data_IF_977380463328
#
_entry.id   IF_977380463328
#
_cell.length_a   1.000
_cell.length_b   1.000
_cell.length_c   1.000
_cell.angle_alpha   90.00
_cell.angle_beta   90.00
_cell.angle_gamma   90.00
#
_symmetry.space_group_name_H-M   'P 1'
#
loop_
_entity.id
_entity.type
_entity.pdbx_description
1 polymer ?
#
# COMPACT_ATOMS: atom_id res chain seq x y z
N UNK A 1 35.96 1.37 34.26
CA UNK A 1 36.41 2.18 33.33
C UNK A 1 37.60 1.46 33.01
N UNK A 2 38.21 1.48 34.00
CA UNK A 2 39.88 0.74 34.14
C UNK A 2 40.00 -0.44 33.83
N UNK A 3 38.97 -1.65 34.36
CA UNK A 3 38.85 -2.94 34.11
C UNK A 3 38.43 -3.11 32.53
N UNK A 4 37.41 -2.23 32.04
CA UNK A 4 37.04 -2.07 30.45
C UNK A 4 38.36 -2.16 29.71
N UNK A 5 38.90 -1.37 30.14
CA UNK A 5 40.35 -0.65 29.33
C UNK A 5 41.54 -1.57 29.21
N UNK A 6 41.59 -2.44 30.58
CA UNK A 6 42.40 -3.62 30.31
C UNK A 6 41.94 -4.63 29.60
N UNK A 7 40.79 -5.17 30.10
CA UNK A 7 40.34 -6.05 29.16
C UNK A 7 40.65 -5.90 27.85
N UNK A 8 40.11 -4.97 27.32
CA UNK A 8 40.21 -4.35 25.31
C UNK A 8 42.19 -4.40 25.00
N UNK A 9 42.82 -4.30 26.04
CA UNK A 9 43.86 -4.09 25.82
C UNK A 9 44.24 -5.65 25.87
N UNK A 10 43.75 -6.75 26.86
CA UNK A 10 44.11 -8.05 26.43
C UNK A 10 43.87 -8.54 25.32
N UNK A 11 42.59 -8.21 24.82
CA UNK A 11 42.25 -8.27 23.42
C UNK A 11 42.89 -7.74 22.25
N UNK A 12 43.81 -6.87 22.79
CA UNK A 12 44.62 -6.26 21.11
C UNK A 12 43.58 -5.14 20.83
N UNK A 13 42.30 -4.97 21.11
CA UNK A 13 41.96 -3.77 20.78
C UNK A 13 42.55 -2.15 20.66
N UNK A 14 43.24 -2.06 22.33
CA UNK A 14 43.50 -0.89 22.63
C UNK A 14 45.38 -0.72 23.35
N UNK A 15 45.66 0.75 23.12
CA UNK A 15 47.18 0.54 22.82
C UNK A 15 47.14 1.01 23.96
N UNK A 16 48.07 1.14 24.88
CA UNK A 16 48.54 2.48 26.05
C UNK A 16 50.09 3.07 25.36
N UNK A 17 49.65 4.57 24.84
CA UNK A 17 51.32 5.67 24.57
C UNK A 17 50.96 6.43 25.35
N UNK A 18 52.04 7.19 25.75
CA UNK A 18 52.26 7.72 26.85
C UNK A 18 51.22 8.22 27.82
N UNK A 19 50.84 7.18 28.60
CA UNK A 19 49.39 7.30 29.46
C UNK A 19 47.85 7.64 28.63
N UNK A 20 47.77 7.33 27.46
CA UNK A 20 47.12 7.62 26.76
C UNK A 20 46.42 6.12 26.09
N UNK A 21 45.07 6.09 26.01
CA UNK A 21 44.54 4.89 25.64
C UNK A 21 43.84 5.43 24.05
N UNK A 22 44.85 4.46 22.78
CA UNK A 22 44.49 4.57 21.77
C UNK A 22 43.62 3.03 21.37
N UNK A 23 42.98 3.21 20.21
CA UNK A 23 42.35 2.27 19.75
C UNK A 23 43.22 1.28 18.31
N UNK A 24 43.94 0.10 18.52
CA UNK A 24 44.35 -0.53 17.19
C UNK A 24 43.61 -0.87 16.13
N UNK A 25 43.99 -1.02 14.80
CA UNK A 25 43.02 -1.54 14.11
C UNK A 25 42.05 -2.21 13.91
N UNK A 26 42.44 -3.59 14.80
CA UNK A 26 41.50 -4.61 15.13
C UNK A 26 40.30 -3.96 16.34
N UNK A 27 40.63 -2.91 17.08
CA UNK A 27 39.75 -1.90 17.35
C UNK A 27 38.82 -1.04 17.21
N UNK A 28 39.65 -0.96 15.86
CA UNK A 28 38.88 0.49 14.91
C UNK A 28 37.50 -0.54 14.63
N UNK A 29 37.98 -1.85 13.36
CA UNK A 29 36.93 -2.69 12.86
C UNK A 29 35.93 -3.45 13.95
N UNK A 30 36.36 -3.56 15.24
CA UNK A 30 35.62 -4.24 15.85
C UNK A 30 34.61 -3.02 16.38
N UNK A 31 34.98 -1.98 16.54
CA UNK A 31 34.22 -0.64 17.18
C UNK A 31 33.08 -0.20 15.90
N UNK A 32 33.56 -0.36 14.74
CA UNK A 32 32.85 -0.31 13.48
C UNK A 32 31.66 -1.11 13.47
N UNK A 33 31.60 -2.65 13.57
CA UNK A 33 31.09 -3.40 13.56
C UNK A 33 30.51 -3.29 14.66
N UNK A 34 30.24 -3.04 15.88
CA UNK A 34 29.82 -2.55 17.00
C UNK A 34 29.06 -1.80 16.75
N UNK A 35 29.04 -0.58 16.42
CA UNK A 35 28.55 0.98 16.47
C UNK A 35 27.12 0.82 15.12
N UNK A 36 27.86 -0.49 14.22
CA UNK A 36 26.51 -0.95 13.20
C UNK A 36 25.68 -1.55 13.60
N UNK A 37 25.87 -2.63 14.35
CA UNK A 37 24.86 -3.41 15.04
C UNK A 37 23.98 -2.57 16.30
N UNK A 38 24.79 -1.24 17.00
CA UNK A 38 24.29 -0.82 17.94
C UNK A 38 23.09 0.55 16.99
N UNK A 39 23.23 0.64 15.59
CA UNK A 39 22.60 1.78 14.80
C UNK A 39 21.25 0.70 14.67
N UNK A 40 21.18 -0.83 13.85
CA UNK A 40 20.55 -1.21 14.16
C UNK A 40 19.32 -1.58 14.93
N UNK A 41 20.05 -1.91 16.21
CA UNK A 41 19.15 -2.25 17.46
C UNK A 41 18.27 -1.29 17.65
N UNK A 42 18.33 -0.08 17.74
CA UNK A 42 18.03 1.25 18.07
C UNK A 42 16.58 1.36 16.72
N UNK A 43 17.37 1.51 15.46
CA UNK A 43 16.23 1.27 14.63
C UNK A 43 14.83 0.34 14.60
N UNK A 44 15.43 -0.98 15.09
CA UNK A 44 14.56 -2.26 15.02
C UNK A 44 13.26 -1.76 16.30
N UNK A 45 13.95 -0.94 17.24
CA UNK A 45 13.44 -0.69 18.57
C UNK A 45 12.79 0.26 18.58
N UNK A 46 12.75 1.78 17.61
CA UNK A 46 11.79 2.90 16.90
C UNK A 46 10.85 2.05 16.33
N UNK A 47 11.37 1.18 15.43
CA UNK A 47 10.37 0.56 14.50
C UNK A 47 9.57 -0.36 15.08
N UNK A 48 9.44 -0.81 16.29
CA UNK A 48 8.42 -2.34 16.60
C UNK A 48 7.14 -1.54 16.75
N UNK A 49 6.64 -0.28 16.92
CA UNK A 49 4.81 -0.15 16.59
C UNK A 49 5.02 -0.98 15.05
N UNK A 50 5.40 -0.71 13.87
CA UNK A 50 5.33 -1.09 12.47
C UNK A 50 5.33 -2.39 12.69
N UNK A 51 6.47 -2.94 12.97
CA UNK A 51 7.19 -3.83 12.91
C UNK A 51 6.25 -5.38 13.77
N UNK A 52 5.59 -4.71 14.81
CA UNK A 52 5.05 -5.52 15.62
C UNK A 52 3.48 -6.81 14.88
N UNK A 53 3.08 -5.60 13.53
CA UNK A 53 2.04 -5.87 12.58
C UNK A 53 2.26 -6.16 11.76
N UNK A 54 3.99 -5.98 11.37
CA UNK A 54 4.21 -6.48 9.82
C UNK A 54 3.42 -7.30 9.17
N UNK A 55 3.71 -7.74 8.20
CA UNK A 55 3.19 -8.81 7.16
C UNK A 55 4.42 -9.95 6.77
N UNK A 56 4.96 -10.82 6.77
CA UNK A 56 6.05 -11.94 6.12
C UNK A 56 6.36 -11.06 5.13
N UNK A 57 5.41 -10.71 4.26
CA UNK A 57 6.43 -9.80 3.05
C UNK A 57 7.30 -8.88 3.30
N UNK A 58 7.67 -8.13 4.57
CA UNK A 58 8.49 -6.91 4.94
C UNK A 58 9.55 -7.50 5.61
N UNK A 59 10.09 -9.04 5.61
CA UNK A 59 10.98 -10.10 6.13
C UNK A 59 12.18 -9.35 5.63
N UNK A 60 11.94 -9.35 3.92
CA UNK A 60 12.93 -8.73 3.12
C UNK A 60 13.04 -7.23 3.18
N UNK A 61 12.51 -6.27 3.75
CA UNK A 61 13.05 -4.94 3.88
C UNK A 61 14.45 -4.77 3.89
N UNK A 62 15.25 -3.99 3.14
CA UNK A 62 16.33 -3.60 3.18
C UNK A 62 17.17 -3.21 4.41
N UNK A 63 18.24 -3.69 5.01
CA UNK A 63 18.73 -3.48 5.93
C UNK A 63 19.12 -1.16 5.97
N UNK A 64 19.12 -0.76 6.94
CA UNK A 64 19.63 0.46 7.08
C UNK A 64 18.57 1.68 6.39
N UNK A 65 18.09 0.83 5.45
CA UNK A 65 16.75 1.87 4.28
C UNK A 65 15.78 2.38 5.82
N UNK A 66 15.48 1.60 7.02
CA UNK A 66 14.73 2.50 8.02
C UNK A 66 15.25 3.64 8.96
N UNK A 67 16.55 3.72 8.64
CA UNK A 67 17.23 4.89 9.23
C UNK A 67 16.64 6.46 8.38
N UNK A 68 16.45 5.99 7.22
CA UNK A 68 16.21 7.09 6.29
C UNK A 68 14.20 7.45 6.63
N UNK A 69 13.85 6.69 7.23
CA UNK A 69 12.24 6.25 7.36
C UNK A 69 11.15 7.37 8.33
N UNK A 70 10.68 7.96 7.74
CA UNK A 70 9.34 7.78 9.35
C UNK A 70 8.32 7.21 9.63
N UNK A 71 8.28 7.72 10.80
CA UNK A 71 7.16 5.96 11.27
C UNK A 71 6.29 7.08 11.82
N UNK A 72 5.26 6.55 11.52
CA UNK A 72 4.03 7.37 12.30
C UNK A 72 2.90 5.89 13.06
N UNK A 73 2.75 6.37 13.83
CA UNK A 73 2.25 5.33 14.92
C UNK A 73 0.77 5.87 15.34
N UNK A 74 -0.34 5.18 15.56
CA UNK A 74 -1.47 5.54 16.06
C UNK A 74 -1.24 5.55 17.48
N UNK A 75 -1.89 6.82 18.15
CA UNK A 75 -1.88 6.83 19.99
C UNK A 75 -3.25 6.89 19.74
N UNK A 76 -3.74 6.64 21.32
CA UNK A 76 -4.51 7.11 22.08
C UNK A 76 -5.17 8.27 21.41
N UNK A 77 -4.71 9.18 21.82
CA UNK A 77 -4.72 11.00 20.89
C UNK A 77 -4.63 10.69 19.96
N UNK A 78 -4.00 10.29 19.17
CA UNK A 78 -3.86 10.43 17.60
C UNK A 78 -4.44 9.14 17.16
N UNK A 79 -5.25 8.73 17.27
CA UNK A 79 -5.50 7.07 16.35
C UNK A 79 -5.51 7.38 14.89
N UNK A 80 -6.02 8.35 14.17
CA UNK A 80 -5.87 8.20 12.96
C UNK A 80 -4.81 8.82 12.25
N UNK A 81 -3.35 9.70 13.21
CA UNK A 81 -2.21 9.21 12.39
C UNK A 81 -1.69 8.96 11.43
N UNK A 82 -1.71 7.29 11.28
CA UNK A 82 -1.08 7.10 9.97
C UNK A 82 -1.81 7.00 8.90
N UNK A 83 -3.34 6.93 8.59
CA UNK A 83 -3.54 7.89 7.98
C UNK A 83 -4.01 8.70 7.35
N UNK A 84 -3.27 10.16 8.43
CA UNK A 84 -3.36 11.49 8.06
C UNK A 84 -1.86 11.83 7.46
N UNK A 85 -0.92 11.17 7.86
CA UNK A 85 0.50 11.12 6.97
C UNK A 85 0.07 10.72 5.40
N UNK A 86 -0.33 9.48 5.18
CA UNK A 86 -0.88 8.77 4.05
C UNK A 86 -1.64 10.07 3.00
N UNK A 87 -2.32 10.52 3.68
CA UNK A 87 -3.19 12.16 3.56
C UNK A 87 -2.25 13.09 2.94
N UNK A 88 -1.40 13.20 3.86
CA UNK A 88 -0.42 14.62 3.70
C UNK A 88 0.47 14.28 2.12
N UNK A 89 1.20 12.85 1.89
CA UNK A 89 1.75 12.75 0.71
C UNK A 89 0.79 12.46 -0.36
N UNK A 90 -0.35 12.34 -0.41
CA UNK A 90 -1.46 12.03 -1.59
C UNK A 90 -1.54 14.06 -1.53
N UNK A 91 -1.50 14.94 -1.03
CA UNK A 91 -1.79 16.36 -0.98
C UNK A 91 -0.24 16.54 -1.95
N UNK A 92 0.79 16.47 -1.29
CA UNK A 92 2.12 17.17 -2.13
C UNK A 92 2.64 17.28 -3.59
N UNK A 93 1.22 17.10 -4.63
CA UNK A 93 1.78 17.63 -5.75
C UNK A 93 0.58 16.57 -6.52
N UNK A 94 1.32 17.05 -8.24
CA UNK A 94 0.35 16.05 -9.24
C UNK A 94 0.92 14.82 -8.85
N UNK A 95 0.21 13.82 -8.52
CA UNK A 95 0.53 12.17 -8.53
C UNK A 95 0.84 12.40 -10.16
N UNK A 96 1.99 11.98 -10.25
CA UNK A 96 2.06 11.03 -11.58
C UNK A 96 2.25 9.65 -12.02
N UNK A 97 2.90 9.03 -10.88
CA UNK A 97 2.31 7.38 -10.55
C UNK A 97 1.98 7.05 -9.62
N UNK A 98 0.58 6.32 -9.35
CA UNK A 98 0.50 5.51 -8.20
C UNK A 98 0.59 4.53 -8.49
N UNK A 99 1.15 2.87 -7.74
CA UNK A 99 0.99 1.46 -7.80
C UNK A 99 0.52 1.32 -5.85
N UNK A 100 -0.41 0.92 -5.84
CA UNK A 100 -0.54 0.31 -4.38
C UNK A 100 -1.09 -1.01 -4.13
N UNK A 101 -0.95 -1.37 -3.07
CA UNK A 101 -1.66 -2.93 -2.40
C UNK A 101 -2.38 -2.61 -1.28
N UNK A 102 -3.46 -2.81 -1.00
CA UNK A 102 -4.32 -2.74 0.35
C UNK A 102 -5.06 -3.96 0.72
N UNK A 103 -5.41 -4.17 2.02
CA UNK A 103 -6.18 -5.37 2.74
C UNK A 103 -7.37 -4.69 2.73
N UNK A 104 -7.97 -2.87 2.71
CA UNK A 104 -8.93 -2.60 3.35
C UNK A 104 -9.29 -1.95 2.30
N UNK A 105 -10.56 -1.18 2.06
CA UNK A 105 -11.71 -0.09 1.35
C UNK A 105 -11.71 0.67 2.50
N UNK A 106 -11.87 2.18 2.39
CA UNK A 106 -12.30 2.87 2.83
C UNK A 106 -12.38 4.96 2.13
N UNK A 107 -13.49 5.18 2.53
CA UNK A 107 -13.76 6.45 2.15
C UNK A 107 -12.94 7.42 2.33
N UNK A 108 -12.27 7.32 3.07
CA UNK A 108 -10.70 8.30 3.39
C UNK A 108 -9.72 8.24 2.01
N UNK A 109 -9.40 6.79 1.87
CA UNK A 109 -8.03 6.71 1.20
C UNK A 109 -9.46 6.84 -0.31
N UNK A 110 -10.01 6.52 -0.81
CA UNK A 110 -10.97 6.79 -1.95
C UNK A 110 -10.73 8.18 -2.21
N UNK A 111 -11.10 9.00 -0.89
CA UNK A 111 -11.07 10.36 -1.39
C UNK A 111 -10.12 11.26 -1.68
N UNK A 112 -8.85 10.30 -0.86
CA UNK A 112 -7.87 11.39 -0.39
C UNK A 112 -7.11 10.64 -2.39
N UNK A 113 -7.34 9.69 -3.23
CA UNK A 113 -7.17 9.24 -4.29
C UNK A 113 -8.00 10.32 -5.11
N UNK A 114 -9.39 10.31 -5.24
CA UNK A 114 -10.15 11.03 -6.33
C UNK A 114 -9.78 12.67 -6.20
N UNK A 115 -8.62 12.97 -5.07
CA UNK A 115 -8.17 14.82 -4.91
C UNK A 115 -6.97 14.73 -5.47
N UNK A 116 -6.12 13.58 -5.25
CA UNK A 116 -5.04 13.73 -5.86
C UNK A 116 -4.74 13.05 -7.22
N UNK A 117 -5.74 12.16 -7.96
CA UNK A 117 -5.91 11.43 -9.23
C UNK A 117 -5.78 12.39 -9.58
N UNK A 118 -4.89 12.81 -11.04
CA UNK A 118 -5.61 13.63 -12.12
C UNK A 118 -5.77 12.67 -13.80
N UNK A 119 -6.23 13.11 -14.61
CA UNK A 119 -6.45 12.47 -16.29
C UNK A 119 -5.03 12.25 -16.58
N UNK A 120 -4.05 12.56 -16.44
CA UNK A 120 -2.57 12.04 -16.75
C UNK A 120 -2.05 10.83 -15.62
N UNK A 121 -2.58 10.82 -14.80
CA UNK A 121 -2.51 9.68 -13.50
C UNK A 121 -2.30 8.49 -13.91
N UNK A 122 -1.15 7.60 -14.24
CA UNK A 122 -1.47 6.67 -14.28
C UNK A 122 -1.15 5.23 -12.35
N UNK A 123 -2.78 4.84 -12.14
CA UNK A 123 -2.96 4.55 -10.95
C UNK A 123 -3.07 3.12 -11.46
N UNK A 124 -2.22 2.19 -10.70
CA UNK A 124 -2.99 0.36 -10.24
C UNK A 124 -2.96 0.48 -8.82
N UNK A 125 -4.01 -0.20 -9.02
CA UNK A 125 -4.20 -0.94 -7.53
C UNK A 125 -4.39 -2.16 -7.48
N UNK A 126 -4.05 -3.18 -6.37
CA UNK A 126 -3.84 -4.34 -6.26
C UNK A 126 -5.29 -4.53 -4.84
N UNK A 127 -5.90 -5.78 -5.02
CA UNK A 127 -7.33 -5.84 -3.65
C UNK A 127 -7.14 -7.20 -3.75
N UNK A 128 -7.59 -8.22 -2.65
CA UNK A 128 -8.31 -8.90 -2.45
C UNK A 128 -10.04 -9.40 -2.91
N UNK A 129 -10.61 -10.17 -2.41
CA UNK A 129 -11.78 -10.73 -2.91
C UNK A 129 -12.50 -9.69 -1.56
N UNK A 130 -12.38 -9.96 -0.52
CA UNK A 130 -12.79 -9.44 0.92
C UNK A 130 -12.72 -7.74 0.22
N UNK A 131 -11.94 -7.27 -0.04
CA UNK A 131 -11.87 -5.84 -0.66
C UNK A 131 -12.90 -5.35 -1.36
N UNK A 132 -12.61 -5.84 -2.40
CA UNK A 132 -13.91 -6.44 -3.84
C UNK A 132 -15.12 -6.50 -3.13
N UNK A 133 -15.75 -7.27 -2.74
CA UNK A 133 -16.86 -7.72 -1.70
C UNK A 133 -17.42 -6.47 -1.12
N UNK A 134 -16.48 -6.00 -0.24
CA UNK A 134 -16.83 -4.82 0.65
C UNK A 134 -16.57 -3.59 -0.51
N UNK A 135 -16.32 -3.45 -1.17
CA UNK A 135 -16.26 -2.43 -2.50
C UNK A 135 -17.56 -2.15 -2.91
N UNK A 136 -18.12 -3.63 -3.41
CA UNK A 136 -19.29 -3.83 -4.07
C UNK A 136 -20.68 -3.07 -3.20
N UNK A 137 -20.86 -3.76 -1.58
CA UNK A 137 -21.37 -3.38 -0.90
C UNK A 137 -21.61 -1.76 -0.04
N UNK A 138 -20.30 -1.60 0.25
CA UNK A 138 -20.29 -0.32 0.69
C UNK A 138 -20.32 1.00 0.01
N UNK A 139 -19.40 1.12 -1.52
CA UNK A 139 -18.72 1.53 -2.09
C UNK A 139 -19.20 1.66 -3.64
N UNK A 140 -20.20 1.19 -4.32
CA UNK A 140 -20.74 0.97 -5.48
C UNK A 140 -20.23 1.54 -6.52
N UNK A 141 -20.93 2.68 -5.67
CA UNK A 141 -20.46 4.47 -6.72
C UNK A 141 -18.80 4.77 -6.92
N UNK A 142 -17.88 4.47 -6.10
CA UNK A 142 -16.57 4.79 -6.22
C UNK A 142 -15.79 3.59 -7.06
N UNK A 143 -16.68 2.83 -6.74
CA UNK A 143 -15.78 1.21 -7.70
C UNK A 143 -16.34 1.44 -9.23
N UNK A 144 -17.47 2.01 -9.24
CA UNK A 144 -18.36 1.91 -10.66
C UNK A 144 -17.43 3.14 -11.13
N UNK A 145 -17.06 4.72 -10.42
CA UNK A 145 -16.14 5.31 -10.74
C UNK A 145 -14.93 5.01 -11.32
N UNK A 146 -14.17 3.82 -10.29
CA UNK A 146 -13.00 4.28 -11.18
C UNK A 146 -12.88 2.74 -12.09
N UNK A 147 -14.02 2.08 -12.29
CA UNK A 147 -14.07 1.06 -13.35
C UNK A 147 -13.85 2.06 -14.81
N UNK A 148 -14.61 3.43 -14.37
CA UNK A 148 -14.44 4.35 -15.94
C UNK A 148 -13.92 5.37 -16.22
N UNK A 149 -12.44 5.20 -15.60
CA UNK A 149 -11.18 6.22 -15.14
C UNK A 149 -10.34 5.12 -16.35
N UNK A 150 -9.90 5.63 -17.64
CA UNK A 150 -9.01 5.04 -18.28
C UNK A 150 -7.45 5.33 -17.79
N UNK A 151 -7.26 5.85 -16.85
CA UNK A 151 -6.17 5.94 -16.09
C UNK A 151 -6.07 4.94 -14.90
N UNK A 152 -6.90 4.19 -15.16
CA UNK A 152 -7.24 3.33 -13.17
C UNK A 152 -7.24 2.14 -14.13
N UNK A 153 -6.25 1.13 -13.13
CA UNK A 153 -6.23 -0.44 -13.50
C UNK A 153 -6.66 -0.95 -12.32
N UNK A 154 -7.43 -2.21 -11.64
CA UNK A 154 -7.62 -2.33 -10.28
C UNK A 154 -7.39 -4.16 -10.76
N UNK A 155 -6.53 -4.55 -10.22
CA UNK A 155 -5.92 -5.98 -10.16
C UNK A 155 -6.77 -6.66 -8.81
N UNK A 156 -7.57 -7.86 -9.22
CA UNK A 156 -7.59 -9.09 -8.03
C UNK A 156 -6.48 -10.06 -7.60
N UNK A 157 -6.38 -9.78 -6.51
CA UNK A 157 -5.29 -11.00 -5.70
C UNK A 157 -6.15 -12.70 -5.85
N UNK A 158 -5.46 -13.18 -5.75
CA UNK A 158 -6.08 -14.60 -5.38
C UNK A 158 -5.59 -14.77 -4.07
N UNK A 159 -4.81 -14.25 -3.66
CA UNK A 159 -4.14 -14.53 -2.03
C UNK A 159 -4.67 -13.40 -1.21
N UNK A 160 -4.93 -13.44 -0.31
CA UNK A 160 -5.05 -12.15 0.92
C UNK A 160 -4.22 -11.62 1.22
N UNK A 161 -4.34 -10.21 1.20
CA UNK A 161 -3.55 -9.37 1.59
C UNK A 161 -3.69 -8.56 2.61
N UNK A 162 -2.63 -8.23 3.70
CA UNK A 162 -2.09 -8.52 5.16
C UNK A 162 -1.87 -6.90 5.45
N UNK A 163 -1.12 -6.20 4.41
CA UNK A 163 -0.45 -5.03 4.64
C UNK A 163 -0.40 -3.96 3.13
N UNK A 164 -0.62 -2.85 3.56
CA UNK A 164 -1.21 -1.11 2.75
C UNK A 164 0.57 -1.85 2.72
N UNK A 165 0.32 -1.14 1.20
CA UNK A 165 1.43 -0.49 0.33
C UNK A 165 1.00 0.59 -1.17
N UNK A 166 1.89 1.29 -0.27
CA UNK A 166 1.46 2.41 -1.64
C UNK A 166 2.92 2.94 -2.07
N UNK A 167 3.14 3.41 -3.94
CA UNK A 167 4.29 3.87 -4.22
C UNK A 167 3.83 5.38 -4.95
N UNK A 168 3.92 6.32 -4.94
CA UNK A 168 3.52 7.43 -5.16
C UNK A 168 4.63 7.92 -5.39
N UNK A 169 4.93 8.49 -6.96
CA UNK A 169 5.96 9.28 -7.64
C UNK A 169 7.32 8.05 -7.24
N UNK A 170 7.86 8.95 -6.07
CA UNK A 170 9.37 8.53 -5.92
C UNK A 170 8.97 7.68 -4.41
N UNK A 171 8.09 7.84 -3.51
CA UNK A 171 7.85 7.85 -2.24
C UNK A 171 6.92 6.39 -2.17
N UNK A 172 7.32 5.78 -1.22
CA UNK A 172 7.65 4.71 -0.85
C UNK A 172 6.63 4.82 0.90
N UNK A 173 5.04 4.33 0.49
CA UNK A 173 4.46 4.21 1.50
C UNK A 173 4.16 2.52 2.06
N UNK A 174 4.33 2.46 3.86
CA UNK A 174 4.01 1.13 4.15
C UNK A 174 3.09 1.15 5.23
N UNK A 175 1.86 0.30 5.31
CA UNK A 175 0.58 0.23 6.85
C UNK A 175 1.00 -1.32 6.72
N UNK A 176 0.84 -1.14 8.06
CA UNK A 176 0.74 -1.80 8.86
C UNK A 176 -0.58 -1.82 9.92
N UNK A 177 -1.39 -3.06 10.00
CA UNK A 177 -2.87 -3.12 10.34
C UNK A 177 -2.51 -4.34 11.92
N UNK A 178 -3.58 -4.24 12.37
CA UNK A 178 -4.07 -5.02 13.52
C UNK A 178 -5.07 -6.06 12.60
N UNK A 179 -4.94 -7.06 13.79
CA UNK A 179 -6.11 -8.07 13.31
C UNK A 179 -7.60 -7.67 13.10
N UNK A 180 -7.89 -6.17 13.68
CA UNK A 180 -9.61 -5.84 13.29
C UNK A 180 -8.95 -5.13 11.60
N UNK A 181 -8.00 -5.14 11.16
CA UNK A 181 -8.56 -4.36 10.10
C UNK A 181 -7.45 -2.64 10.38
N UNK A 182 -7.35 -2.22 11.34
CA UNK A 182 -7.18 -1.08 11.57
C UNK A 182 -5.32 -0.56 11.13
N UNK A 183 -5.43 0.53 10.63
CA UNK A 183 -3.78 1.06 10.52
C UNK A 183 -3.78 1.55 11.67
N UNK A 184 -2.75 0.70 12.17
CA UNK A 184 -1.99 1.17 13.47
C UNK A 184 -0.25 1.53 13.41
N UNK A 185 -0.13 1.36 12.16
CA UNK A 185 1.16 2.41 11.80
C UNK A 185 1.47 2.20 10.64
N UNK A 186 2.60 3.12 10.01
CA UNK A 186 3.25 3.22 8.79
C UNK A 186 4.25 3.41 8.65
N UNK A 187 4.94 4.15 7.91
CA UNK A 187 6.60 4.49 7.58
C UNK A 187 6.29 4.79 5.85
N UNK A 188 7.19 5.64 5.84
CA UNK A 188 7.40 6.57 4.63
C UNK A 188 8.29 6.94 4.35
N UNK A 189 9.06 6.38 3.08
CA UNK A 189 10.66 7.13 2.24
C UNK A 189 10.48 7.42 1.31
N UNK A 190 11.72 8.37 0.71
CA UNK A 190 11.92 8.44 -0.59
C UNK A 190 13.63 7.73 -0.66
N UNK A 191 13.53 6.99 0.00
CA UNK A 191 15.52 6.05 0.16
C UNK A 191 14.61 5.32 -1.10
N UNK A 192 16.45 4.97 -2.05
CA UNK A 192 15.82 4.44 -3.14
C UNK A 192 16.02 2.96 -3.11
N UNK A 193 16.57 2.32 -1.76
CA UNK A 193 16.40 0.96 -1.38
C UNK A 193 15.16 0.78 -1.10
N UNK A 194 14.30 1.38 -0.64
CA UNK A 194 12.88 0.96 -0.07
C UNK A 194 11.85 1.10 -1.39
N UNK A 195 11.94 2.08 -2.45
CA UNK A 195 11.43 2.07 -3.84
C UNK A 195 11.64 0.75 -4.28
N UNK A 196 12.39 0.51 -4.53
CA UNK A 196 12.99 -0.88 -5.40
C UNK A 196 12.23 -2.21 -5.17
N UNK A 197 12.25 -2.20 -3.65
CA UNK A 197 12.45 -3.05 -2.89
C UNK A 197 10.23 -3.31 -3.22
N UNK A 198 9.95 -1.96 -2.70
CA UNK A 198 8.55 -1.90 -2.84
C UNK A 198 7.78 -2.21 -4.08
N UNK A 199 8.43 -1.58 -5.02
CA UNK A 199 7.76 -2.05 -6.63
C UNK A 199 8.40 -3.87 -7.05
N UNK A 200 9.29 -4.27 -6.42
CA UNK A 200 9.30 -5.36 -6.24
C UNK A 200 8.02 -6.42 -5.73
N UNK A 201 7.60 -5.64 -4.71
CA UNK A 201 6.55 -6.35 -3.62
C UNK A 201 5.61 -6.33 -4.69
N UNK A 202 5.09 -5.18 -5.16
CA UNK A 202 4.29 -4.70 -6.12
C UNK A 202 4.21 -5.40 -7.35
N UNK A 203 4.88 -5.41 -8.17
CA UNK A 203 4.80 -6.22 -9.43
C UNK A 203 4.79 -7.89 -9.16
N UNK A 204 5.32 -8.08 -8.38
CA UNK A 204 5.02 -9.48 -7.85
C UNK A 204 4.04 -9.37 -6.86
N UNK A 205 3.24 -9.10 -7.04
CA UNK A 205 1.56 -9.08 -6.16
C UNK A 205 0.92 -8.84 -7.31
N UNK A 206 0.61 -7.90 -8.18
CA UNK A 206 0.18 -7.78 -9.60
C UNK A 206 0.25 -8.72 -10.43
N UNK A 207 1.84 -9.60 -10.63
CA UNK A 207 2.06 -10.74 -11.66
C UNK A 207 1.27 -12.24 -11.61
N UNK A 208 0.50 -11.83 -9.98
CA UNK A 208 -0.26 -12.95 -9.29
C UNK A 208 -1.38 -12.39 -9.30
N UNK A 209 -1.70 -11.42 -9.47
CA UNK A 209 -3.54 -10.86 -9.69
C UNK A 209 -3.86 -11.23 -11.20
N UNK A 210 -5.28 -10.75 -11.21
CA UNK A 210 -6.11 -10.68 -12.96
C UNK A 210 -6.42 -9.15 -12.51
N UNK A 211 -6.35 -8.86 -13.92
CA UNK A 211 -7.33 -7.63 -13.89
C UNK A 211 -8.74 -7.52 -14.06
N UNK A 212 -9.15 -6.34 -13.18
CA UNK A 212 -11.01 -6.64 -12.90
C UNK A 212 -11.32 -5.51 -14.20
N UNK A 213 -11.85 -6.15 -15.15
CA UNK A 213 -13.06 -4.89 -16.23
C UNK A 213 -14.22 -4.53 -15.55
N UNK A 214 -14.70 -3.96 -15.64
CA UNK A 214 -16.28 -3.19 -15.15
C UNK A 214 -17.00 -4.75 -15.33
N UNK A 215 -18.00 -4.68 -14.65
CA UNK A 215 -18.70 -5.70 -14.68
C UNK A 215 -20.02 -5.98 -16.08
N UNK A 216 -19.54 -6.67 -17.20
CA UNK A 216 -20.33 -6.55 -18.02
C UNK A 216 -21.69 -6.25 -18.22
N UNK A 217 -21.99 -4.90 -18.80
CA UNK A 217 -23.39 -4.21 -17.94
C UNK A 217 -25.21 -5.64 -18.49
N UNK A 218 -25.38 -6.45 -17.69
CA UNK A 218 -26.36 -7.45 -17.94
C UNK A 218 -27.32 -6.88 -18.43
N UNK A 219 -27.96 -5.30 -18.39
CA UNK A 219 -28.94 -4.47 -18.85
C UNK A 219 -29.41 -4.19 -20.18
N UNK A 220 -27.71 -4.60 -21.13
CA UNK A 220 -28.14 -4.55 -22.59
C UNK A 220 -28.49 -5.97 -23.09
N UNK A 221 -28.44 -7.18 -22.34
CA UNK A 221 -28.96 -7.89 -23.57
C UNK A 221 -30.31 -8.60 -23.54
N UNK A 222 -31.07 -7.36 -22.92
CA UNK A 222 -32.57 -7.76 -22.56
C UNK A 222 -33.54 -7.00 -24.00
N UNK A 223 -32.66 -6.43 -25.04
CA UNK A 223 -33.52 -5.93 -25.80
C UNK A 223 -33.17 -6.18 -27.55
N UNK A 224 -32.98 -7.59 -27.76
CA UNK A 224 -32.54 -8.07 -28.91
C UNK A 224 -33.60 -9.39 -29.46
N UNK A 225 -34.77 -9.42 -28.83
CA UNK A 225 -35.74 -10.87 -28.75
C UNK A 225 -36.98 -11.23 -28.44
N UNK A 226 -37.61 -9.70 -28.99
CA UNK A 226 -38.89 -9.98 -29.24
C UNK A 226 -40.01 -9.01 -30.06
N UNK A 227 -39.53 -8.88 -31.57
CA UNK A 227 -40.20 -7.92 -32.40
C UNK A 227 -39.90 -8.96 -33.97
N UNK A 228 -41.42 -9.75 -33.74
CA UNK A 228 -41.64 -10.70 -34.66
C UNK A 228 -43.29 -11.24 -34.49
N UNK A 229 -43.36 -10.73 -35.36
CA UNK A 229 -44.88 -11.50 -35.41
C UNK A 229 -46.55 -11.32 -34.76
N UNK A 230 -47.27 -10.00 -34.85
CA UNK A 230 -49.00 -10.48 -34.27
C UNK A 230 -48.79 -9.45 -35.61
N UNK A 231 -49.55 -10.27 -36.40
CA UNK A 231 -50.27 -9.45 -37.82
C UNK A 231 -51.61 -9.07 -37.16
N UNK A 232 -52.27 -7.69 -36.97
CA UNK A 232 -53.17 -7.43 -37.07
C UNK A 232 -55.19 -7.66 -37.58
N UNK A 233 -55.82 -8.36 -36.58
CA UNK A 233 -57.55 -8.28 -36.77
C UNK A 233 -57.66 -6.92 -36.99
N UNK A 234 -58.09 -6.75 -37.90
CA UNK A 234 -58.87 -5.96 -38.29
C UNK A 234 -60.75 -5.62 -37.41
N UNK A 235 -60.63 -4.46 -36.83
CA UNK A 235 -62.29 -4.58 -36.00
C UNK A 235 -63.20 -3.59 -37.19
N UNK A 236 -63.86 -4.66 -37.57
CA UNK A 236 -65.24 -3.74 -37.57
C UNK A 236 -65.64 -2.64 -38.01
N UNK A 237 -66.31 -2.42 -39.58
CA UNK A 237 -66.78 -0.62 -39.81
C UNK A 237 -68.42 -1.53 -39.67
N UNK A 238 -69.40 -0.90 -39.02
CA UNK A 238 -71.21 -0.61 -39.10
C UNK A 238 -71.49 -0.20 -40.19
N UNK A 239 -72.89 -0.73 -40.55
CA UNK A 239 -73.96 -0.39 -40.85
C UNK A 239 -74.21 -0.25 -42.46
N UNK A 240 -75.19 -1.01 -42.87
CA UNK A 240 -75.82 -0.64 -43.67
C UNK A 240 -76.88 -2.19 -44.41
N UNK A 241 -77.85 -2.34 -44.15
CA UNK A 241 -79.18 -1.99 -44.78
C UNK A 241 -79.56 -2.91 -45.54
N UNK A 242 -81.27 -3.85 -45.63
CA UNK A 242 -81.88 -4.30 -46.43
C UNK A 242 -82.00 -5.71 -46.41
N UNK A 243 -82.45 -6.73 -46.48
CA UNK A 243 -83.65 -6.67 -46.29
C UNK A 243 -84.31 -8.36 -45.70
#
# INVERSE_FOLDING_TARGET
>A
MQRTLSGFGDLGWVEKTDKHYHTTLAGDMVLESYEDLSSVVTEVHELRPFLEHASEEFHDLPPGVLSSTTITTATRENPHAPINRYLELMRDGHVGRFRGVTPIVSGVFNQASESAIGPETDMELVIDDSVLERSQEDYQDALQVAYDLDQFTLYLSSEPIEFGLAIIDDVSWLGAYDDNGNLVACVDSDHPALFDWAMSVYERRREMSIELDAPADEASVAVASDGGDATAEGEAESSLESE
#
